data_IF_487303266247
#
_entry.id   IF_487303266247
#
_cell.length_a   1.000
_cell.length_b   1.000
_cell.length_c   1.000
_cell.angle_alpha   90.00
_cell.angle_beta   90.00
_cell.angle_gamma   90.00
#
_symmetry.space_group_name_H-M   'P 1'
#
loop_
_entity.id
_entity.type
_entity.pdbx_description
1 polymer ?
#
# COMPACT_ATOMS: atom_id res chain seq x y z
N UNK A 1 -1.72 -3.11 -11.38
CA UNK A 1 -3.13 -3.53 -12.19
C UNK A 1 -3.30 -5.07 -13.05
N UNK A 2 -2.41 -4.97 -13.25
CA UNK A 2 -2.32 -5.91 -14.74
C UNK A 2 -2.26 -7.60 -14.30
N UNK A 3 -1.56 -7.71 -12.90
CA UNK A 3 -1.33 -8.75 -12.53
C UNK A 3 -2.28 -9.28 -11.32
N UNK A 4 -3.03 -7.81 -10.72
CA UNK A 4 -4.69 -8.00 -10.14
C UNK A 4 -5.20 -9.07 -11.00
N UNK A 5 -5.38 -8.28 -12.34
CA UNK A 5 -6.28 -8.63 -13.05
C UNK A 5 -6.15 -9.93 -13.43
N UNK A 6 -4.81 -10.61 -14.01
CA UNK A 6 -4.43 -12.14 -14.13
C UNK A 6 -5.26 -12.87 -13.40
N UNK A 7 -4.71 -12.58 -12.13
CA UNK A 7 -5.08 -13.54 -10.83
C UNK A 7 -6.90 -13.44 -10.46
N UNK A 8 -7.21 -12.75 -10.65
CA UNK A 8 -9.04 -12.15 -10.46
C UNK A 8 -8.60 -11.77 -8.92
N UNK A 9 -7.76 -10.65 -8.73
CA UNK A 9 -7.58 -9.85 -7.59
C UNK A 9 -8.31 -8.18 -7.86
N UNK A 10 -9.20 -8.15 -6.72
CA UNK A 10 -8.96 -6.72 -6.92
C UNK A 10 -8.22 -5.59 -7.08
N UNK A 11 -8.33 -4.76 -7.72
CA UNK A 11 -7.52 -3.63 -7.51
C UNK A 11 -8.22 -2.52 -6.92
N UNK A 12 -7.86 -1.83 -5.98
CA UNK A 12 -8.20 -0.31 -5.85
C UNK A 12 -7.46 0.72 -6.19
N UNK A 13 -7.51 1.68 -6.88
CA UNK A 13 -6.04 2.96 -7.28
C UNK A 13 -6.96 4.16 -7.42
N UNK A 14 -6.41 5.20 -7.65
CA UNK A 14 -6.66 6.26 -7.37
C UNK A 14 -5.02 7.32 -7.95
N UNK A 15 -5.06 7.59 -8.92
CA UNK A 15 -3.96 8.22 -9.59
C UNK A 15 -3.32 9.42 -9.27
N UNK A 16 -4.93 10.20 -8.89
CA UNK A 16 -5.29 11.58 -8.33
C UNK A 16 -5.46 12.06 -7.26
N UNK A 17 -5.00 11.35 -6.43
CA UNK A 17 -5.44 11.41 -5.03
C UNK A 17 -4.00 11.20 -3.91
N UNK A 18 -4.27 11.85 -2.39
CA UNK A 18 -3.25 11.47 -2.17
C UNK A 18 -2.76 10.19 -1.22
N UNK A 19 -1.85 9.47 -1.20
CA UNK A 19 -2.07 7.90 -0.72
C UNK A 19 -2.08 7.86 0.26
N UNK A 20 -2.57 8.42 1.34
CA UNK A 20 -3.27 8.33 2.63
C UNK A 20 -4.92 8.31 2.26
N UNK A 21 -5.49 9.05 1.58
CA UNK A 21 -6.70 9.06 1.33
C UNK A 21 -7.20 7.65 0.25
N UNK A 22 -6.17 7.45 -0.37
CA UNK A 22 -6.30 6.11 -1.04
C UNK A 22 -6.17 4.40 -0.67
N UNK A 23 -5.46 4.82 0.38
CA UNK A 23 -5.39 3.69 1.37
C UNK A 23 -6.46 3.68 2.08
N UNK A 24 -7.06 4.64 3.00
CA UNK A 24 -8.09 4.51 3.82
C UNK A 24 -9.37 4.09 2.59
N UNK A 25 -9.74 4.69 1.75
CA UNK A 25 -10.30 4.09 0.51
C UNK A 25 -10.45 3.29 0.38
N UNK A 26 -9.23 2.28 -0.24
CA UNK A 26 -8.86 0.80 -0.65
C UNK A 26 -9.62 -0.02 0.77
N UNK A 27 -9.21 0.13 1.67
CA UNK A 27 -9.58 -0.13 3.08
C UNK A 27 -11.11 -0.67 3.16
N UNK A 28 -11.97 0.73 3.02
CA UNK A 28 -13.51 0.74 3.47
C UNK A 28 -13.83 -0.21 1.98
N UNK A 29 -13.23 0.42 0.61
CA UNK A 29 -13.85 -0.30 -0.53
C UNK A 29 -13.89 -2.28 -0.07
N UNK A 30 -12.36 -2.45 0.65
CA UNK A 30 -12.21 -4.05 0.73
C UNK A 30 -13.16 -4.68 2.05
N UNK A 31 -13.59 -4.01 2.39
CA UNK A 31 -14.52 -4.06 3.46
C UNK A 31 -16.19 -3.89 3.16
N UNK A 32 -16.47 -3.26 1.84
CA UNK A 32 -17.95 -3.40 1.68
C UNK A 32 -17.74 -4.37 0.74
N UNK A 33 -16.80 -4.84 0.06
CA UNK A 33 -16.73 -5.96 -0.75
C UNK A 33 -16.28 -7.21 0.01
N UNK A 34 -16.09 -7.97 1.52
CA UNK A 34 -15.91 -8.32 1.80
C UNK A 34 -14.95 -9.37 2.04
N UNK A 35 -14.20 -8.46 1.71
CA UNK A 35 -12.15 -9.28 1.57
C UNK A 35 -11.52 -9.67 2.76
N UNK A 36 -11.56 -10.79 3.14
CA UNK A 36 -10.29 -11.43 4.20
C UNK A 36 -9.54 -10.54 4.35
N UNK A 37 -8.03 -9.44 3.45
CA UNK A 37 -7.13 -9.18 3.72
C UNK A 37 -7.00 -8.41 2.56
N UNK A 38 -6.69 -7.41 2.57
CA UNK A 38 -6.03 -5.91 1.98
C UNK A 38 -4.18 -5.78 2.08
N UNK A 39 -3.94 -5.84 0.68
CA UNK A 39 -2.72 -5.21 0.55
C UNK A 39 -2.30 -4.12 0.00
N UNK A 40 -1.50 -3.29 0.59
CA UNK A 40 -1.41 -2.13 0.30
C UNK A 40 -0.02 -1.67 -0.10
N UNK A 41 0.18 -1.78 -1.47
CA UNK A 41 1.45 -1.72 -1.61
C UNK A 41 1.89 0.00 -2.33
N UNK A 42 2.63 0.59 -1.16
CA UNK A 42 2.96 2.04 -1.17
C UNK A 42 4.42 2.41 -2.58
N UNK A 43 4.59 3.62 -2.90
CA UNK A 43 5.88 3.75 -3.58
C UNK A 43 6.81 3.44 -2.98
N UNK A 44 7.98 2.44 -3.50
CA UNK A 44 9.53 2.61 -3.40
C UNK A 44 10.36 3.81 -3.78
N UNK A 45 10.97 3.97 -2.77
CA UNK A 45 12.19 4.68 -3.16
C UNK A 45 13.17 3.60 -2.97
N UNK A 46 14.27 4.28 -3.33
CA UNK A 46 16.11 3.76 -3.57
C UNK A 46 16.63 4.10 -2.21
N UNK A 47 16.33 5.64 -1.76
CA UNK A 47 16.78 5.73 -0.53
C UNK A 47 15.37 6.12 0.29
N UNK A 48 15.33 5.95 1.35
CA UNK A 48 14.41 6.72 2.89
C UNK A 48 14.58 7.53 2.83
N UNK A 49 13.70 8.39 2.68
CA UNK A 49 13.83 10.43 2.58
C UNK A 49 12.39 10.61 3.42
N UNK A 50 12.30 11.80 4.39
CA UNK A 50 11.60 12.47 5.39
C UNK A 50 10.10 12.15 4.56
N UNK A 51 9.92 12.42 3.33
CA UNK A 51 8.67 12.88 2.71
C UNK A 51 7.74 11.57 2.52
N UNK A 52 8.44 10.63 2.37
CA UNK A 52 7.88 8.89 2.31
C UNK A 52 7.87 8.43 3.70
N UNK A 53 8.69 8.86 4.69
CA UNK A 53 8.61 8.30 5.63
C UNK A 53 7.26 9.45 6.40
N UNK A 54 6.88 10.01 6.22
CA UNK A 54 6.11 11.26 6.63
C UNK A 54 4.60 10.39 6.04
N UNK A 55 4.36 10.12 4.69
CA UNK A 55 3.71 9.54 4.21
C UNK A 55 3.38 8.09 4.76
N UNK A 56 4.29 7.42 4.86
CA UNK A 56 4.13 5.99 5.05
C UNK A 56 3.47 5.97 6.71
N UNK A 57 3.99 6.82 7.10
CA UNK A 57 3.41 7.60 8.93
C UNK A 57 1.82 7.65 8.86
N UNK A 58 1.20 8.56 8.04
CA UNK A 58 0.29 8.85 7.78
C UNK A 58 -0.52 7.63 7.37
N UNK A 59 -0.18 6.54 6.30
CA UNK A 59 -1.16 5.82 5.87
C UNK A 59 -1.13 4.83 7.23
N UNK A 60 -0.07 4.10 8.24
CA UNK A 60 -0.50 3.46 9.05
C UNK A 60 -1.18 4.40 9.85
N UNK A 61 -1.48 5.55 10.16
CA UNK A 61 -2.73 5.96 11.11
C UNK A 61 -3.99 5.74 10.55
N UNK A 62 -3.84 6.15 9.25
CA UNK A 62 -5.26 6.22 8.91
C UNK A 62 -6.03 4.88 8.64
N UNK A 63 -4.80 3.68 8.49
CA UNK A 63 -5.75 2.09 8.77
C UNK A 63 -5.31 1.44 9.67
N UNK A 64 -4.23 1.65 10.21
CA UNK A 64 -4.00 1.09 11.62
C UNK A 64 -4.00 -0.24 11.09
N UNK A 65 -2.81 -0.96 10.20
CA UNK A 65 -2.70 -2.53 10.18
C UNK A 65 -1.82 -3.25 10.49
N UNK A 66 -1.89 -4.07 10.81
CA UNK A 66 -1.58 -5.58 11.36
C UNK A 66 -0.09 -5.82 11.20
N UNK A 67 -0.09 -5.78 10.04
CA UNK A 67 1.17 -6.28 9.81
C UNK A 67 2.06 -5.06 8.94
N UNK A 68 3.47 -5.23 9.13
CA UNK A 68 4.59 -4.04 8.08
C UNK A 68 5.51 -4.71 7.64
N UNK A 69 5.19 -4.76 6.14
CA UNK A 69 6.56 -6.12 5.53
C UNK A 69 7.72 -4.53 5.13
N UNK A 70 9.11 -4.78 5.29
CA UNK A 70 9.95 -4.16 4.24
C UNK A 70 10.41 -5.59 3.42
N UNK A 71 10.43 -4.42 2.17
CA UNK A 71 10.87 -5.79 1.45
C UNK A 71 12.14 -4.96 0.39
N UNK A 72 13.56 -6.29 1.27
CA UNK A 72 14.76 -5.86 0.44
C UNK A 72 15.33 -6.58 -0.50
N UNK A 73 16.23 -5.98 -1.44
CA UNK A 73 16.37 -6.99 -1.93
C UNK A 73 17.93 -7.75 -1.56
N UNK A 74 18.05 -8.90 -1.87
CA UNK A 74 18.90 -9.66 -1.48
C UNK A 74 20.58 -9.40 -2.39
N UNK A 75 20.42 -9.11 -3.29
CA UNK A 75 21.40 -9.14 -4.01
C UNK A 75 22.41 -7.61 -3.14
N UNK A 76 21.71 -6.68 -2.71
CA UNK A 76 22.52 -5.93 -1.71
C UNK A 76 23.63 -6.33 -0.46
N UNK A 77 24.64 -7.33 -1.43
CA UNK A 77 25.92 -7.42 0.16
C UNK A 77 26.99 -6.21 -0.15
N UNK A 78 27.47 -5.97 0.76
CA UNK A 78 28.15 -4.72 1.46
C UNK A 78 27.88 -3.31 0.63
#
# INVERSE_FOLDING_TARGET
EVLGLQLDVPVYSDPAQDPVAIAAQGVEKARLTQCDAVLIDTAGRLHIDEELMTELSGIKQAVNPEEILLVVDAMTGQ
#
